data_IF_771880427000
#
_entry.id   IF_771880427000
#
_cell.length_a   1.000
_cell.length_b   1.000
_cell.length_c   1.000
_cell.angle_alpha   90.00
_cell.angle_beta   90.00
_cell.angle_gamma   90.00
#
_symmetry.space_group_name_H-M   'P 1'
#
loop_
_entity.id
_entity.type
_entity.pdbx_description
1 polymer ?
#
# COMPACT_ATOMS: atom_id res chain seq x y z
N UNK A 1 23.38 23.93 -0.09
CA UNK A 1 22.51 22.86 0.81
C UNK A 1 22.75 21.75 0.99
N UNK A 2 22.88 20.81 1.71
CA UNK A 2 23.10 19.53 1.84
C UNK A 2 22.38 18.59 1.85
N UNK A 3 21.39 18.98 1.98
CA UNK A 3 19.52 17.90 1.52
C UNK A 3 19.73 18.00 -0.13
N UNK A 4 20.22 16.78 -0.46
CA UNK A 4 19.77 16.75 -1.72
C UNK A 4 18.26 15.42 -2.08
N UNK A 5 17.21 16.61 -2.52
CA UNK A 5 15.76 15.34 -2.81
C UNK A 5 16.29 14.86 -4.02
N UNK A 6 15.63 13.55 -4.09
CA UNK A 6 15.98 12.44 -4.85
C UNK A 6 14.89 12.10 -5.07
N UNK A 7 13.96 11.95 -4.21
CA UNK A 7 12.57 11.46 -4.26
C UNK A 7 11.77 12.42 -4.07
N UNK A 8 10.07 12.21 -4.60
CA UNK A 8 9.28 13.31 -3.79
C UNK A 8 7.92 12.47 -4.59
N UNK A 9 6.61 12.72 -3.54
CA UNK A 9 5.83 12.25 -3.58
C UNK A 9 4.92 12.68 -4.58
N UNK A 10 4.63 11.50 -5.85
CA UNK A 10 3.84 11.49 -6.16
C UNK A 10 2.33 12.35 -6.45
N UNK A 11 2.10 13.63 -7.40
CA UNK A 11 1.07 13.83 -7.72
C UNK A 11 -0.35 12.75 -7.64
N UNK A 12 -1.31 12.61 -7.05
CA UNK A 12 -2.59 11.97 -7.15
C UNK A 12 -1.99 10.67 -6.27
N UNK A 13 -3.19 11.37 -4.97
CA UNK A 13 -3.33 10.64 -3.58
C UNK A 13 -4.47 9.51 -4.14
N UNK A 14 -4.62 8.44 -3.41
CA UNK A 14 -5.81 7.25 -3.74
C UNK A 14 -6.90 7.46 -2.31
N UNK A 15 -8.13 7.64 -2.26
CA UNK A 15 -8.67 7.27 -1.06
C UNK A 15 -9.51 6.36 -1.65
N UNK A 16 -9.63 4.91 -0.90
CA UNK A 16 -10.13 3.73 -1.06
C UNK A 16 -10.66 3.33 -0.08
N UNK A 17 -12.75 3.19 0.20
CA UNK A 17 -13.25 2.59 0.64
C UNK A 17 -13.25 0.91 0.13
N UNK A 18 -13.59 0.49 1.25
CA UNK A 18 -13.39 -1.26 1.06
C UNK A 18 -15.09 -1.80 1.88
N UNK A 19 -15.85 -2.09 0.94
CA UNK A 19 -16.66 -2.67 1.91
C UNK A 19 -16.66 -4.38 2.56
N UNK A 20 -17.17 -5.16 3.37
CA UNK A 20 -16.76 -6.01 3.67
C UNK A 20 -16.73 -6.87 2.15
N UNK A 21 -15.61 -8.09 2.71
CA UNK A 21 -15.80 -8.78 1.12
C UNK A 21 -15.29 -7.95 0.37
N UNK A 22 -14.73 -7.03 0.11
CA UNK A 22 -13.80 -6.14 -0.90
C UNK A 22 -12.40 -5.72 -0.76
N UNK A 23 -11.70 -5.72 -1.94
CA UNK A 23 -10.45 -5.92 -1.91
C UNK A 23 -9.85 -6.05 -3.19
N UNK A 24 -8.03 -5.41 -2.78
CA UNK A 24 -7.46 -6.21 -4.06
C UNK A 24 -6.87 -7.22 -3.89
N UNK A 25 -7.86 -8.36 -3.92
CA UNK A 25 -7.25 -9.66 -3.89
C UNK A 25 -6.19 -10.65 -4.59
N UNK A 26 -5.84 -10.11 -5.49
CA UNK A 26 -5.16 -10.43 -6.64
C UNK A 26 -3.15 -10.06 -6.08
N UNK A 27 -2.26 -11.14 -5.90
CA UNK A 27 -1.03 -10.79 -5.30
C UNK A 27 -0.09 -9.85 -7.05
N UNK A 28 0.42 -8.77 -6.32
CA UNK A 28 0.93 -8.04 -7.64
C UNK A 28 1.95 -7.56 -6.79
N UNK A 29 2.45 -6.41 -7.39
CA UNK A 29 3.56 -5.06 -7.13
C UNK A 29 3.03 -4.09 -7.59
N UNK A 30 3.86 -3.04 -7.50
CA UNK A 30 3.59 -1.64 -8.17
C UNK A 30 4.67 -1.20 -9.60
N UNK A 31 5.33 -2.10 -9.84
CA UNK A 31 6.55 -1.66 -11.03
C UNK A 31 5.75 -2.86 -11.74
N UNK A 32 5.11 -3.23 -12.33
CA UNK A 32 4.54 -4.54 -13.61
C UNK A 32 5.32 -4.53 -15.04
N UNK A 33 5.54 -3.06 -14.96
CA UNK A 33 6.01 -2.37 -16.45
C UNK A 33 6.67 -1.36 -16.30
N UNK A 34 7.66 -1.05 -17.67
CA UNK A 34 8.15 0.51 -17.76
C UNK A 34 7.56 1.88 -16.94
N UNK A 35 6.01 1.43 -17.55
CA UNK A 35 5.36 2.85 -16.97
C UNK A 35 5.41 3.20 -16.22
N UNK A 36 5.54 2.74 -15.04
CA UNK A 36 5.98 2.61 -13.91
C UNK A 36 7.03 2.83 -13.08
N UNK A 37 7.57 2.67 -14.20
CA UNK A 37 8.77 2.38 -13.28
C UNK A 37 9.85 3.44 -12.78
N UNK A 38 8.99 4.75 -12.81
CA UNK A 38 9.51 5.92 -11.62
C UNK A 38 9.30 5.74 -10.53
N UNK A 39 9.00 4.46 -9.76
CA UNK A 39 7.93 4.45 -8.42
C UNK A 39 9.16 4.05 -7.88
N UNK A 40 9.92 4.48 -6.76
CA UNK A 40 10.71 3.98 -5.49
C UNK A 40 10.16 3.41 -4.43
N UNK A 41 8.86 3.70 -4.12
CA UNK A 41 8.30 3.61 -3.23
C UNK A 41 6.79 3.55 -2.51
N UNK A 42 6.32 2.76 -2.12
CA UNK A 42 4.78 2.59 -1.91
C UNK A 42 4.71 2.93 -0.57
N UNK A 43 3.47 3.98 -0.17
CA UNK A 43 3.00 4.03 1.08
C UNK A 43 1.43 3.80 1.10
N UNK A 44 0.87 3.23 2.26
CA UNK A 44 -0.51 3.09 2.81
C UNK A 44 -0.48 3.67 3.89
N UNK A 45 -1.24 4.29 4.15
CA UNK A 45 -2.27 4.79 5.37
C UNK A 45 -3.33 4.36 5.89
N UNK A 46 -3.33 3.35 7.00
CA UNK A 46 -4.55 2.86 7.10
C UNK A 46 -5.61 4.18 8.35
N UNK A 47 -6.65 4.30 7.60
CA UNK A 47 -7.87 5.62 8.19
C UNK A 47 -8.32 4.96 9.15
N UNK A 48 -8.78 4.30 9.70
CA UNK A 48 -9.64 3.08 10.48
C UNK A 48 -8.80 2.09 11.06
N UNK A 49 -9.34 1.47 12.40
CA UNK A 49 -8.61 0.17 12.37
C UNK A 49 -10.03 -0.92 11.80
N UNK A 50 -9.06 -1.95 11.85
CA UNK A 50 -9.81 -2.98 11.14
C UNK A 50 -9.59 -4.46 12.41
N UNK A 51 -10.66 -5.24 12.74
CA UNK A 51 -10.58 -5.95 13.67
C UNK A 51 -10.29 -7.67 12.58
N UNK A 52 -11.49 -7.47 12.12
CA UNK A 52 -11.67 -9.06 10.99
C UNK A 52 -10.97 -8.73 10.57
N UNK A 53 -10.00 -9.26 10.23
CA UNK A 53 -8.87 -9.52 9.08
C UNK A 53 -8.77 -8.40 8.52
N UNK A 54 -8.69 -7.65 7.55
CA UNK A 54 -9.00 -6.41 7.05
C UNK A 54 -7.27 -5.47 6.59
N UNK A 55 -6.44 -6.06 6.83
CA UNK A 55 -4.80 -5.81 6.46
C UNK A 55 -4.10 -6.53 5.48
N UNK A 56 -2.80 -6.04 5.14
CA UNK A 56 -2.06 -6.26 4.12
C UNK A 56 -1.65 -7.61 4.03
N UNK A 57 -1.40 -8.26 3.18
CA UNK A 57 -0.07 -9.74 3.12
C UNK A 57 0.23 -9.29 2.23
N UNK A 58 1.79 -9.80 2.57
CA UNK A 58 3.35 -9.32 2.03
C UNK A 58 3.65 -11.22 1.41
N UNK A 59 3.60 -11.71 0.56
CA UNK A 59 3.82 -12.88 -0.13
C UNK A 59 5.43 -12.99 0.26
N UNK A 60 6.39 -13.11 -0.02
CA UNK A 60 7.76 -13.48 0.13
C UNK A 60 7.97 -13.13 1.40
N UNK A 61 7.79 -11.97 2.32
CA UNK A 61 8.65 -11.67 3.42
C UNK A 61 7.23 -12.49 4.47
N UNK A 62 6.33 -13.51 4.01
CA UNK A 62 5.28 -14.22 4.55
C UNK A 62 4.63 -12.81 5.88
N UNK A 63 4.45 -12.11 5.89
CA UNK A 63 3.90 -10.95 6.99
C UNK A 63 2.50 -10.26 6.47
N UNK A 64 1.75 -10.36 7.51
CA UNK A 64 0.81 -9.86 7.41
C UNK A 64 0.35 -8.45 8.20
N UNK A 65 0.36 -6.98 7.67
CA UNK A 65 0.58 -5.92 8.43
C UNK A 65 -1.19 -5.89 8.78
N UNK A 66 -1.14 -5.32 10.13
CA UNK A 66 -2.61 -5.56 10.33
C UNK A 66 -3.15 -4.19 10.52
N UNK A 67 -4.32 -3.94 10.18
CA UNK A 67 -5.08 -2.32 10.17
C UNK A 67 -5.26 -1.62 11.19
N UNK A 68 -4.09 -0.84 11.48
CA UNK A 68 -4.37 0.55 12.63
C UNK A 68 -4.98 1.67 11.95
N UNK A 69 -5.75 2.42 12.57
CA UNK A 69 -6.10 3.39 12.58
C UNK A 69 -4.35 4.54 12.28
N UNK A 70 -3.94 5.25 11.58
CA UNK A 70 -3.16 5.98 11.82
C UNK A 70 -1.61 5.36 11.55
N UNK A 71 -1.67 4.17 11.21
CA UNK A 71 -0.63 3.34 10.92
C UNK A 71 -0.01 3.34 9.36
N UNK A 72 1.20 3.96 8.97
CA UNK A 72 1.28 4.20 7.54
C UNK A 72 2.71 2.95 7.64
N UNK A 73 2.35 2.27 6.33
CA UNK A 73 3.38 1.23 5.59
C UNK A 73 3.97 1.58 4.76
N UNK A 74 5.04 1.39 3.97
CA UNK A 74 6.06 1.68 3.20
C UNK A 74 6.78 0.67 2.89
N UNK A 75 6.49 0.37 1.26
CA UNK A 75 7.69 -0.61 0.89
C UNK A 75 8.34 -0.67 -0.17
N UNK A 76 9.15 -1.02 -0.50
CA UNK A 76 9.27 -0.86 -2.50
C UNK A 76 8.02 -1.32 -3.04
N UNK A 77 8.28 -1.04 -4.45
CA UNK A 77 7.21 -1.17 -5.62
C UNK A 77 7.31 -2.41 -6.26
N UNK A 78 8.36 -3.39 -5.95
CA UNK A 78 9.40 -4.27 -6.92
C UNK A 78 8.38 -5.66 -6.89
N UNK A 79 8.97 -6.34 -7.64
CA UNK A 79 8.96 -7.90 -7.44
C UNK A 79 8.64 -8.63 -6.25
N UNK A 80 9.52 -7.93 -6.22
CA UNK A 80 10.65 -8.56 -4.12
C UNK A 80 9.08 -8.50 -3.27
N UNK A 81 8.36 -7.51 -3.24
CA UNK A 81 7.11 -7.44 -2.44
C UNK A 81 5.57 -7.20 -2.87
N UNK A 82 5.50 -8.93 -3.80
CA UNK A 82 4.07 -9.12 -4.39
C UNK A 82 3.22 -9.00 -2.45
N UNK A 83 2.07 -8.52 -2.59
CA UNK A 83 1.18 -8.01 -1.85
C UNK A 83 -0.55 -7.73 -2.05
N UNK A 84 -1.38 -8.18 -1.33
CA UNK A 84 -2.69 -8.31 -1.88
C UNK A 84 -3.32 -7.88 -0.54
N UNK A 85 -5.06 -7.22 -0.55
CA UNK A 85 -5.50 -7.18 0.85
C UNK A 85 -5.69 -8.20 1.23
N UNK A 86 -5.74 -8.51 2.06
CA UNK A 86 -6.84 -9.24 3.29
C UNK A 86 -7.96 -8.43 3.72
N UNK A 87 -9.22 -9.17 2.49
CA UNK A 87 -10.49 -8.74 3.32
C UNK A 87 -11.05 -8.82 4.56
N UNK A 88 -11.48 -7.56 4.75
CA UNK A 88 -12.87 -8.08 5.68
C UNK A 88 -13.86 -8.67 5.87
N UNK A 89 -14.36 -9.76 6.60
CA UNK A 89 -15.33 -9.93 6.08
C UNK A 89 -16.73 -9.48 6.77
N UNK A 90 -16.54 -8.72 7.77
CA UNK A 90 -17.41 -8.27 8.59
C UNK A 90 -17.33 -6.22 8.60
N UNK A 91 -16.32 -5.63 8.23
CA UNK A 91 -15.74 -4.68 8.80
C UNK A 91 -15.54 -3.43 7.19
N UNK A 92 -15.88 -2.54 7.02
CA UNK A 92 -15.66 -1.20 5.98
C UNK A 92 -14.11 -0.72 6.50
N UNK A 93 -13.39 -0.76 5.37
CA UNK A 93 -12.09 -0.62 6.00
C UNK A 93 -11.46 0.78 4.75
N UNK A 94 -11.16 1.79 5.42
CA UNK A 94 -10.36 2.77 4.83
C UNK A 94 -9.57 3.26 4.74
N UNK A 95 -8.74 3.58 3.55
CA UNK A 95 -6.79 3.91 3.36
C UNK A 95 -6.60 4.65 2.13
N UNK A 96 -5.34 5.31 2.61
CA UNK A 96 -5.02 6.36 1.49
C UNK A 96 -3.41 5.93 1.18
N UNK A 97 -3.02 5.60 -0.15
CA UNK A 97 -1.71 5.17 -1.10
C UNK A 97 -1.57 6.12 -2.00
N UNK A 98 -0.10 6.29 -1.66
CA UNK A 98 0.53 7.19 -2.69
C UNK A 98 1.74 6.14 -3.03
N UNK A 99 2.71 7.05 -4.23
CA UNK A 99 4.24 6.34 -4.35
C UNK A 99 5.02 7.88 -3.89
N UNK A 100 6.40 7.31 -3.87
CA UNK A 100 6.91 8.11 -3.72
C UNK A 100 7.85 7.64 -5.42
N UNK A 101 8.55 8.78 -6.28
CA UNK A 101 9.22 8.31 -7.28
C UNK A 101 10.55 9.35 -7.18
N UNK A 102 11.69 9.25 -8.36
CA UNK A 102 12.82 9.85 -8.60
C UNK A 102 11.89 10.85 -9.27
N UNK A 103 12.99 12.31 -8.21
CA UNK A 103 12.84 13.54 -8.84
C UNK A 103 13.14 13.74 -10.90
#
# INVERSE_FOLDING_TARGET
DDLDVWAIQKPGINFQRFYPNEGYKTWHCEVPCAESSQRILVWMLYLNTVTDLGGTEFDYQNFTCKAESGKMVIWPPYWTHFHRSQVSPSQVKYIMTGWFAYV
#
